data_IF_310479634992
#
_entry.id   IF_310479634992
#
_cell.length_a   1.000
_cell.length_b   1.000
_cell.length_c   1.000
_cell.angle_alpha   90.00
_cell.angle_beta   90.00
_cell.angle_gamma   90.00
#
_symmetry.space_group_name_H-M   'P 1'
#
loop_
_entity.id
_entity.type
_entity.pdbx_description
1 polymer ?
#
# COMPACT_ATOMS: atom_id res chain seq x y z
N UNK A 1 28.17 -17.77 1.72
CA UNK A 1 29.00 -18.00 0.37
C UNK A 1 28.78 -17.15 -1.14
N UNK A 2 30.01 -15.99 -1.38
CA UNK A 2 29.31 -14.90 -2.02
C UNK A 2 29.20 -15.73 -3.52
N UNK A 3 29.08 -16.57 -4.09
CA UNK A 3 29.33 -17.16 -5.47
C UNK A 3 28.06 -17.59 -5.70
N UNK A 4 27.28 -18.22 -4.41
CA UNK A 4 25.54 -19.10 -4.72
C UNK A 4 24.84 -17.76 -5.35
N UNK A 5 24.46 -18.43 -6.32
CA UNK A 5 23.41 -17.29 -7.51
C UNK A 5 22.43 -17.19 -6.35
N UNK A 6 21.53 -16.24 -6.33
CA UNK A 6 20.25 -16.21 -5.41
C UNK A 6 19.18 -16.58 -5.93
N UNK A 7 18.31 -17.55 -6.29
CA UNK A 7 17.54 -17.63 -7.35
C UNK A 7 16.62 -16.15 -6.73
N UNK A 8 16.04 -15.90 -8.02
CA UNK A 8 15.40 -14.66 -8.03
C UNK A 8 14.50 -14.76 -7.11
N UNK A 9 13.66 -16.13 -7.11
CA UNK A 9 12.72 -16.30 -5.92
C UNK A 9 12.90 -15.74 -4.78
N UNK A 10 13.90 -16.02 -4.21
CA UNK A 10 14.17 -15.60 -2.88
C UNK A 10 14.89 -14.09 -2.56
N UNK A 11 14.95 -13.41 -3.82
CA UNK A 11 15.87 -12.25 -3.65
C UNK A 11 13.99 -11.15 -3.42
N UNK A 12 13.49 -11.78 -4.49
CA UNK A 12 12.12 -11.30 -4.23
C UNK A 12 10.61 -11.46 -2.87
N UNK A 13 11.12 -12.69 -2.26
CA UNK A 13 10.99 -12.86 -1.07
C UNK A 13 11.36 -11.77 0.25
N UNK A 14 12.60 -11.66 0.12
CA UNK A 14 13.19 -10.88 0.74
C UNK A 14 12.90 -9.78 0.98
N UNK A 15 12.77 -8.69 -0.58
CA UNK A 15 12.00 -7.54 -0.86
C UNK A 15 10.50 -7.43 -0.35
N UNK A 16 9.67 -8.01 -0.73
CA UNK A 16 8.12 -8.31 -0.13
C UNK A 16 8.49 -8.20 1.38
N UNK A 17 9.24 -9.29 2.34
CA UNK A 17 9.30 -9.50 3.19
C UNK A 17 9.76 -8.30 3.65
N UNK A 18 10.74 -7.72 4.09
CA UNK A 18 11.17 -6.29 4.20
C UNK A 18 10.43 -5.26 4.21
N UNK A 19 9.76 -4.97 3.07
CA UNK A 19 9.04 -3.88 2.58
C UNK A 19 7.46 -3.90 3.29
N UNK A 20 6.89 -5.74 3.45
CA UNK A 20 5.91 -5.88 4.51
C UNK A 20 6.07 -4.92 5.92
N UNK A 21 7.14 -5.32 6.66
CA UNK A 21 7.42 -5.12 7.97
C UNK A 21 7.59 -3.86 7.94
N UNK A 22 7.98 -3.08 6.82
CA UNK A 22 7.68 -1.60 7.38
C UNK A 22 6.08 -0.70 7.19
N UNK A 23 5.18 -1.57 6.37
CA UNK A 23 3.94 -1.24 6.06
C UNK A 23 3.40 -1.33 7.30
N UNK A 24 3.03 -2.77 7.90
CA UNK A 24 2.81 -3.46 8.57
C UNK A 24 2.40 -2.69 10.03
N UNK A 25 3.32 -1.87 10.69
CA UNK A 25 3.24 -1.08 11.73
C UNK A 25 2.32 0.24 11.57
N UNK A 26 2.57 0.96 10.29
CA UNK A 26 1.98 2.00 9.82
C UNK A 26 1.11 2.03 9.41
N UNK A 27 0.28 0.44 8.54
CA UNK A 27 -1.32 0.39 8.45
C UNK A 27 -1.78 0.23 9.78
N UNK A 28 -1.21 -0.74 10.76
CA UNK A 28 -1.75 -1.17 12.25
C UNK A 28 -2.02 0.19 12.83
N UNK A 29 -1.64 1.15 13.15
CA UNK A 29 -1.87 2.38 13.72
C UNK A 29 -2.87 3.48 13.34
N UNK A 30 -2.89 2.88 11.76
CA UNK A 30 -4.23 3.99 11.34
C UNK A 30 -5.61 2.85 11.46
N UNK A 31 -5.63 1.33 11.04
CA UNK A 31 -6.30 0.94 11.57
C UNK A 31 -6.79 0.68 12.94
N UNK A 32 -5.91 1.37 13.97
CA UNK A 32 -6.15 1.36 15.19
C UNK A 32 -6.65 2.94 15.42
N UNK A 33 -6.57 3.88 14.84
CA UNK A 33 -7.48 4.95 15.21
C UNK A 33 -8.47 5.22 14.42
N UNK A 34 -8.61 4.49 13.59
CA UNK A 34 -10.20 4.51 12.91
C UNK A 34 -10.93 3.92 14.25
N UNK A 35 -10.34 2.28 14.31
CA UNK A 35 -11.22 1.80 15.26
C UNK A 35 -11.99 2.29 16.46
N UNK A 36 -10.93 3.26 17.13
CA UNK A 36 -11.10 3.96 18.22
C UNK A 36 -12.11 5.14 18.12
N UNK A 37 -11.86 5.72 16.99
CA UNK A 37 -13.04 6.36 16.57
C UNK A 37 -14.44 6.65 16.37
N UNK A 38 -14.44 5.21 15.50
CA UNK A 38 -15.39 4.70 15.85
C UNK A 38 -16.49 3.85 16.26
N UNK A 39 -15.24 3.10 17.42
CA UNK A 39 -16.55 2.71 18.98
C UNK A 39 -16.59 3.46 19.91
N UNK A 40 -16.28 4.68 19.89
CA UNK A 40 -16.61 6.10 20.88
C UNK A 40 -17.97 6.46 20.08
N UNK A 41 -18.50 6.37 19.19
CA UNK A 41 -19.81 6.81 18.33
C UNK A 41 -21.16 6.02 18.92
N UNK A 42 -22.22 7.45 19.22
CA UNK A 42 -23.36 7.19 20.12
C UNK A 42 -23.96 5.72 19.81
N UNK A 43 -24.40 5.30 17.90
CA UNK A 43 -24.48 3.88 17.64
C UNK A 43 -24.05 3.06 18.72
N UNK A 44 -22.65 3.05 18.20
CA UNK A 44 -21.98 1.88 19.60
C UNK A 44 -22.31 1.78 20.81
N UNK A 45 -22.43 2.85 21.40
CA UNK A 45 -22.89 3.14 22.91
C UNK A 45 -24.75 2.15 23.35
N UNK A 46 -25.20 3.29 21.78
CA UNK A 46 -26.59 2.36 21.85
C UNK A 46 -26.70 1.17 21.87
N UNK A 47 -26.02 0.65 21.12
CA UNK A 47 -25.91 -0.76 20.88
C UNK A 47 -25.55 -1.65 22.15
N UNK A 48 -24.70 -1.16 22.60
CA UNK A 48 -24.29 -1.87 23.59
C UNK A 48 -25.45 -1.90 25.19
N UNK A 49 -26.19 -0.83 25.05
CA UNK A 49 -26.84 -0.57 26.18
C UNK A 49 -28.08 -1.25 25.72
N UNK A 50 -28.42 -1.87 24.55
CA UNK A 50 -29.43 -2.73 24.24
C UNK A 50 -29.10 -4.04 24.38
N UNK A 51 -27.99 -4.15 25.15
CA UNK A 51 -27.33 -5.89 25.46
C UNK A 51 -26.58 -5.96 24.23
N UNK A 52 -26.36 -5.45 22.87
CA UNK A 52 -25.78 -6.06 21.93
C UNK A 52 -24.33 -7.05 22.52
N UNK A 53 -23.89 -8.00 22.17
CA UNK A 53 -22.36 -8.90 22.31
C UNK A 53 -21.33 -8.00 21.95
N UNK A 54 -19.99 -7.47 22.12
CA UNK A 54 -19.16 -6.66 21.82
C UNK A 54 -18.72 -7.59 20.58
N UNK A 55 -18.61 -8.96 20.38
CA UNK A 55 -18.36 -9.43 19.24
C UNK A 55 -18.92 -9.27 17.54
N UNK A 56 -20.45 -8.78 18.35
CA UNK A 56 -21.84 -8.33 17.14
C UNK A 56 -21.56 -7.12 16.70
N UNK A 57 -21.28 -6.58 17.84
CA UNK A 57 -20.57 -4.30 17.54
C UNK A 57 -19.53 -4.32 16.74
N UNK A 58 -18.66 -5.63 16.97
CA UNK A 58 -17.11 -4.94 16.23
C UNK A 58 -17.60 -5.54 14.84
N UNK A 59 -18.22 -6.92 14.32
CA UNK A 59 -18.48 -7.53 12.88
C UNK A 59 -19.45 -6.72 12.22
N UNK A 60 -20.45 -5.87 13.08
CA UNK A 60 -21.52 -5.34 12.28
C UNK A 60 -21.38 -4.07 11.88
N UNK A 61 -21.00 -3.07 12.97
CA UNK A 61 -21.02 -1.64 13.13
C UNK A 61 -19.60 -1.14 13.07
N UNK A 62 -18.58 -1.77 13.71
CA UNK A 62 -17.23 -1.43 13.69
C UNK A 62 -16.39 -1.73 12.19
N UNK A 63 -16.56 -2.85 11.90
CA UNK A 63 -15.33 -3.35 10.62
C UNK A 63 -15.87 -2.86 9.47
N UNK A 64 -16.93 -2.79 9.01
CA UNK A 64 -17.73 -1.83 7.81
C UNK A 64 -16.94 -0.73 7.38
N UNK A 65 -17.59 0.34 8.65
CA UNK A 65 -16.67 1.51 8.75
C UNK A 65 -15.41 1.77 8.73
N UNK A 66 -14.65 0.62 9.17
CA UNK A 66 -12.84 0.85 9.14
C UNK A 66 -12.57 0.89 8.22
N UNK A 67 -12.69 -0.64 7.31
CA UNK A 67 -12.36 -1.31 6.49
C UNK A 67 -11.93 -0.31 5.41
N UNK A 68 -13.24 0.35 5.00
CA UNK A 68 -12.83 1.61 3.50
C UNK A 68 -11.57 2.70 4.12
N UNK A 69 -11.61 2.89 5.18
CA UNK A 69 -10.17 4.02 5.84
C UNK A 69 -8.85 2.75 5.64
N UNK A 70 -9.07 1.81 5.82
CA UNK A 70 -7.84 1.27 5.91
C UNK A 70 -7.47 0.62 4.54
N UNK A 71 -8.65 0.46 3.23
CA UNK A 71 -8.27 0.31 1.86
C UNK A 71 -7.66 1.63 1.26
N UNK A 72 -8.20 2.79 1.71
CA UNK A 72 -7.66 4.49 1.07
C UNK A 72 -6.43 4.55 1.35
N UNK A 73 -6.13 4.05 2.70
CA UNK A 73 -4.19 3.88 3.02
C UNK A 73 -3.44 3.09 2.23
N UNK A 74 -4.32 2.06 2.30
CA UNK A 74 -3.38 0.69 1.49
C UNK A 74 -3.15 1.02 -0.38
N UNK A 75 -4.06 1.69 -0.49
CA UNK A 75 -3.96 2.25 -2.11
C UNK A 75 -3.05 3.27 -2.42
N UNK A 76 -2.83 4.01 -1.09
CA UNK A 76 -2.02 5.11 -1.28
C UNK A 76 -0.18 4.35 -0.61
N UNK A 77 -0.48 3.16 -0.27
CA UNK A 77 0.75 2.86 0.10
C UNK A 77 1.42 1.63 -0.79
N UNK A 78 0.21 1.73 -1.73
CA UNK A 78 1.06 0.75 -2.82
C UNK A 78 1.88 1.72 -4.20
N UNK A 79 1.58 2.75 -4.00
CA UNK A 79 2.23 3.87 -4.61
C UNK A 79 3.65 3.93 -3.97
N UNK A 80 3.57 4.31 -2.67
CA UNK A 80 5.13 4.40 -1.93
C UNK A 80 5.76 2.91 -2.03
N UNK A 81 4.82 1.80 -2.08
CA UNK A 81 5.99 0.54 -2.21
C UNK A 81 6.86 0.72 -3.59
N UNK A 82 5.51 1.01 -5.20
CA UNK A 82 6.25 0.87 -6.19
C UNK A 82 7.68 1.81 -6.16
N UNK A 83 7.55 2.79 -5.89
CA UNK A 83 9.09 4.28 -6.09
C UNK A 83 9.65 3.57 -4.86
N UNK A 84 9.49 2.55 -3.64
CA UNK A 84 10.58 2.36 -2.38
C UNK A 84 11.21 1.11 -3.05
N UNK A 85 10.58 -0.11 -4.40
CA UNK A 85 11.15 -1.17 -4.62
C UNK A 85 12.16 -0.45 -6.15
N UNK A 86 11.91 0.59 -7.30
CA UNK A 86 12.31 1.19 -7.86
C UNK A 86 13.35 1.87 -7.89
N UNK A 87 13.68 2.73 -6.00
CA UNK A 87 14.74 2.77 -5.61
C UNK A 87 15.85 2.32 -5.21
N UNK A 88 15.41 0.91 -4.85
CA UNK A 88 16.11 -0.46 -4.15
C UNK A 88 16.52 -0.71 -5.22
N UNK A 89 15.83 -1.02 -6.84
CA UNK A 89 16.22 -1.54 -7.53
C UNK A 89 17.40 -0.63 -8.67
N UNK A 90 17.71 0.51 -7.88
CA UNK A 90 18.22 1.18 -8.59
C UNK A 90 19.71 1.74 -7.88
N UNK A 91 19.95 1.27 -6.85
CA UNK A 91 20.66 1.17 -5.86
C UNK A 91 21.20 -0.69 -6.15
N UNK A 92 20.77 -1.25 -6.99
CA UNK A 92 21.62 -2.75 -6.84
C UNK A 92 20.35 -3.74 -5.96
N UNK A 93 19.71 -3.20 -4.97
CA UNK A 93 19.11 -3.91 -4.17
C UNK A 93 17.87 -4.94 -4.30
N UNK A 94 17.36 -4.21 -5.57
CA UNK A 94 15.66 -4.63 -6.19
C UNK A 94 16.10 -6.34 -6.52
N UNK A 95 14.70 -6.21 -7.63
CA UNK A 95 14.74 -7.51 -8.10
C UNK A 95 15.56 -7.77 -9.45
N UNK A 96 16.27 -8.87 -9.68
CA UNK A 96 17.38 -8.89 -10.74
C UNK A 96 16.41 -8.88 -12.23
N UNK A 97 17.13 -8.86 -13.03
CA UNK A 97 16.75 -8.87 -14.00
C UNK A 97 15.65 -8.95 -15.40
N UNK A 98 15.50 -7.59 -15.41
CA UNK A 98 14.10 -6.93 -15.89
C UNK A 98 12.76 -7.72 -15.61
N UNK A 99 12.74 -8.08 -14.45
CA UNK A 99 11.07 -8.44 -13.78
C UNK A 99 10.15 -7.77 -13.02
N UNK A 100 11.17 -6.53 -12.74
CA UNK A 100 9.95 -5.12 -12.57
C UNK A 100 10.54 -4.04 -13.12
N UNK A 101 9.33 -2.96 -13.15
CA UNK A 101 9.72 -1.92 -13.83
C UNK A 101 11.05 -0.91 -13.16
N UNK A 102 11.24 -1.02 -11.74
CA UNK A 102 12.33 -0.34 -11.35
C UNK A 102 13.78 -0.95 -11.92
N UNK A 103 13.72 -2.54 -12.37
CA UNK A 103 14.85 -3.03 -12.15
C UNK A 103 15.26 -2.85 -14.24
N UNK A 104 14.06 -2.46 -14.89
CA UNK A 104 14.09 -1.97 -16.33
C UNK A 104 14.82 -0.72 -16.24
N UNK A 105 13.95 0.19 -15.44
CA UNK A 105 14.94 1.54 -15.30
C UNK A 105 16.52 1.40 -15.07
N UNK A 106 16.17 0.81 -14.04
CA UNK A 106 18.22 0.60 -13.56
C UNK A 106 18.88 -0.25 -14.48
N UNK A 107 18.63 -0.93 -14.98
CA UNK A 107 19.09 -1.32 -16.69
C UNK A 107 19.18 0.15 -17.53
N UNK A 108 18.32 0.50 -18.56
CA UNK A 108 18.27 1.50 -19.15
C UNK A 108 19.39 2.51 -18.70
N UNK A 109 19.67 2.76 -17.19
CA UNK A 109 20.59 3.66 -16.99
C UNK A 109 21.90 4.07 -17.61
N UNK A 110 22.38 3.10 -18.06
CA UNK A 110 23.47 2.84 -19.12
C UNK A 110 23.87 3.05 -20.64
N UNK A 111 22.52 3.03 -21.24
CA UNK A 111 21.87 2.96 -22.29
C UNK A 111 21.47 4.37 -22.50
N UNK A 112 21.26 5.53 -21.88
CA UNK A 112 20.96 7.01 -21.93
C UNK A 112 20.93 7.33 -23.04
N UNK A 113 21.87 7.46 -23.49
CA UNK A 113 22.50 8.53 -24.35
C UNK A 113 21.96 7.96 -25.65
N UNK A 114 22.18 6.89 -26.15
CA UNK A 114 21.48 6.21 -26.98
C UNK A 114 20.17 5.63 -27.53
N UNK A 115 19.46 5.15 -26.24
CA UNK A 115 18.28 4.21 -26.33
C UNK A 115 17.25 5.33 -25.00
N UNK A 116 17.29 6.43 -25.11
CA UNK A 116 16.35 6.74 -23.74
C UNK A 116 14.66 6.37 -23.50
N UNK A 117 14.22 5.86 -24.60
CA UNK A 117 13.05 5.12 -24.14
C UNK A 117 12.97 3.96 -23.51
N UNK A 118 14.15 2.82 -23.32
CA UNK A 118 14.25 2.22 -22.09
C UNK A 118 13.83 2.20 -20.68
N UNK A 119 13.93 3.47 -20.65
CA UNK A 119 13.80 4.32 -19.27
C UNK A 119 12.54 4.76 -18.96
N UNK A 120 12.23 6.00 -20.13
CA UNK A 120 10.84 6.18 -20.20
C UNK A 120 9.72 5.59 -20.38
N UNK A 121 9.48 4.69 -20.92
CA UNK A 121 8.45 3.50 -20.85
C UNK A 121 7.83 3.02 -19.75
N UNK A 122 8.65 2.30 -18.40
CA UNK A 122 8.59 1.71 -17.72
C UNK A 122 8.67 3.06 -16.56
N UNK A 123 9.05 3.72 -16.47
CA UNK A 123 8.47 5.25 -15.64
C UNK A 123 7.87 5.84 -15.65
N UNK A 124 7.04 5.74 -17.46
CA UNK A 124 5.83 6.40 -17.29
C UNK A 124 4.72 5.24 -16.86
N UNK A 125 5.03 3.75 -16.82
CA UNK A 125 4.00 2.80 -16.68
C UNK A 125 4.35 3.01 -15.07
N UNK A 126 5.12 3.16 -14.08
CA UNK A 126 5.43 3.20 -12.33
C UNK A 126 4.49 4.54 -12.59
N UNK A 127 4.31 5.97 -13.23
CA UNK A 127 4.03 7.30 -12.90
C UNK A 127 2.20 6.95 -12.96
N UNK A 128 2.03 5.97 -14.18
CA UNK A 128 0.15 6.14 -13.92
C UNK A 128 -0.39 4.91 -13.12
N UNK A 129 0.47 4.07 -12.45
CA UNK A 129 0.37 3.18 -11.67
C UNK A 129 0.21 3.84 -10.82
N UNK A 130 1.28 4.63 -10.07
CA UNK A 130 1.11 5.39 -8.82
C UNK A 130 -0.24 6.54 -8.85
N UNK A 131 -0.07 6.92 -10.21
CA UNK A 131 -1.46 8.10 -10.23
C UNK A 131 -3.20 7.39 -9.53
N UNK A 132 -3.06 6.01 -10.24
CA UNK A 132 -3.99 5.61 -10.60
C UNK A 132 -4.56 5.01 -9.24
N UNK A 133 -3.54 4.68 -8.22
CA UNK A 133 -3.62 3.81 -6.60
C UNK A 133 -3.78 5.04 -6.11
N UNK A 134 -3.46 6.04 -6.20
CA UNK A 134 -3.44 7.40 -5.32
C UNK A 134 -5.09 8.27 -5.91
N UNK A 135 -5.04 8.13 -6.94
CA UNK A 135 -6.81 8.31 -7.19
C UNK A 135 -7.76 7.55 -6.65
N UNK A 136 -7.78 6.01 -6.55
CA UNK A 136 -8.58 5.41 -6.06
C UNK A 136 -8.49 5.60 -4.59
N UNK A 137 -7.52 6.15 -3.89
CA UNK A 137 -7.29 5.76 -2.54
C UNK A 137 -8.07 7.36 -1.82
N UNK A 138 -8.04 8.30 -2.87
CA UNK A 138 -8.35 9.83 -2.46
C UNK A 138 -10.12 9.52 -3.05
N UNK A 139 -10.64 9.27 -3.62
CA UNK A 139 -12.18 8.71 -4.09
C UNK A 139 -12.73 8.08 -3.00
N UNK A 140 -11.68 6.56 -2.20
CA UNK A 140 -12.97 6.31 -1.63
C UNK A 140 -12.78 7.06 -0.03
N UNK A 141 -11.36 7.84 0.11
CA UNK A 141 -11.40 8.73 1.23
C UNK A 141 -12.28 9.47 1.62
N UNK A 142 -12.66 10.57 0.34
CA UNK A 142 -13.71 11.21 0.00
C UNK A 142 -15.32 10.54 0.58
N UNK A 143 -15.72 9.30 0.01
CA UNK A 143 -16.90 8.99 0.22
C UNK A 143 -16.97 8.53 1.53
N UNK A 144 -16.03 8.56 2.51
CA UNK A 144 -15.91 8.41 3.67
C UNK A 144 -16.15 9.44 4.49
N UNK A 145 -15.36 10.09 4.37
CA UNK A 145 -15.74 11.68 4.92
C UNK A 145 -17.35 12.36 4.83
N UNK A 146 -17.53 12.17 3.56
CA UNK A 146 -19.07 12.84 3.35
C UNK A 146 -20.40 11.74 3.73
N UNK A 147 -20.17 9.91 4.45
CA UNK A 147 -20.77 9.34 5.57
C UNK A 147 -20.70 10.07 6.47
N UNK A 148 -19.87 10.17 7.06
CA UNK A 148 -19.19 10.89 8.51
C UNK A 148 -20.37 12.54 8.93
N UNK A 149 -20.22 13.02 7.35
CA UNK A 149 -20.88 14.27 7.83
C UNK A 149 -22.53 14.66 7.86
N UNK A 150 -22.99 13.12 7.43
CA UNK A 150 -24.16 13.13 7.06
C UNK A 150 -24.82 12.15 8.30
N UNK A 151 -24.08 11.60 9.52
CA UNK A 151 -24.23 11.45 10.52
C UNK A 151 -24.05 12.05 11.85
#
# INVERSE_FOLDING_TARGET
DPNVPTSTGRRIMVLVISLTIVIIPILGRIARAATLSWSNREFVLAARSMGSNDRNIIWRHIVPNVLPAIFAVAFLAIGVVIVAEASLSLLGAGVPDGTSWGSMVARGRNDIEFAPHIIIIPLVCIAFTVIACNYIGDVIRKQLDQRQAKL
#
